data_IF_711457528132
#
_entry.id   IF_711457528132
#
_cell.length_a   1.000
_cell.length_b   1.000
_cell.length_c   1.000
_cell.angle_alpha   90.00
_cell.angle_beta   90.00
_cell.angle_gamma   90.00
#
_symmetry.space_group_name_H-M   'P 1'
#
loop_
_entity.id
_entity.type
_entity.pdbx_description
1 polymer ?
#
# COMPACT_ATOMS: atom_id res chain seq x y z
N UNK A 1 35.13 -2.09 -59.51
CA UNK A 1 35.25 -1.91 -58.16
C UNK A 1 34.45 -0.72 -57.55
N UNK A 2 32.64 -1.04 -57.21
CA UNK A 2 31.79 0.19 -56.93
C UNK A 2 31.44 -0.06 -56.16
N UNK A 3 32.01 1.16 -54.27
CA UNK A 3 31.97 1.56 -53.46
C UNK A 3 30.33 1.49 -53.60
N UNK A 4 29.28 1.29 -53.44
CA UNK A 4 27.89 1.76 -52.70
C UNK A 4 28.37 2.08 -51.84
N UNK A 5 27.61 3.71 -51.33
CA UNK A 5 28.19 4.08 -49.81
C UNK A 5 26.62 4.14 -49.63
N UNK A 6 26.08 3.44 -48.76
CA UNK A 6 25.25 3.46 -47.91
C UNK A 6 24.41 4.91 -47.13
N UNK A 7 24.17 5.74 -47.37
CA UNK A 7 23.88 7.17 -46.68
C UNK A 7 22.60 6.61 -45.75
N UNK A 8 22.57 6.53 -44.49
CA UNK A 8 21.80 6.58 -43.30
C UNK A 8 21.29 7.95 -43.58
N UNK A 9 19.27 7.73 -44.17
CA UNK A 9 18.80 9.00 -43.21
C UNK A 9 18.76 8.76 -41.93
N UNK A 10 19.25 10.10 -41.43
CA UNK A 10 19.09 9.67 -40.24
C UNK A 10 17.53 10.32 -39.48
N UNK A 11 17.31 9.42 -38.74
CA UNK A 11 15.52 9.64 -38.53
C UNK A 11 15.06 11.69 -37.68
N UNK A 12 15.02 12.65 -39.03
CA UNK A 12 14.77 13.95 -38.59
C UNK A 12 13.59 14.09 -37.10
N UNK A 13 14.39 14.40 -36.15
CA UNK A 13 13.83 14.44 -34.70
C UNK A 13 12.36 15.63 -35.22
N UNK A 14 11.21 15.25 -35.81
CA UNK A 14 10.27 16.41 -35.44
C UNK A 14 9.57 16.35 -34.57
N UNK A 15 10.16 18.06 -34.29
CA UNK A 15 9.72 18.93 -33.32
C UNK A 15 8.36 18.18 -33.02
N UNK A 16 8.63 17.20 -31.48
CA UNK A 16 6.98 16.77 -31.00
C UNK A 16 5.67 18.18 -30.97
N UNK A 17 6.16 19.50 -30.66
CA UNK A 17 5.27 20.21 -30.62
C UNK A 17 4.75 20.80 -31.73
N UNK A 18 5.17 20.18 -32.74
CA UNK A 18 4.34 20.61 -34.52
C UNK A 18 3.42 20.09 -34.59
N UNK A 19 3.77 18.98 -33.95
CA UNK A 19 1.90 17.59 -34.74
C UNK A 19 1.45 17.20 -33.31
N UNK A 20 0.18 17.36 -33.55
CA UNK A 20 -0.82 16.96 -32.20
C UNK A 20 -1.18 15.67 -32.00
N UNK A 21 -0.72 15.23 -30.79
CA UNK A 21 -0.26 14.22 -30.33
C UNK A 21 -1.86 12.86 -30.17
N UNK A 22 -2.56 13.80 -30.81
CA UNK A 22 -3.84 12.92 -30.51
C UNK A 22 -4.30 13.07 -31.71
N UNK A 23 -4.50 13.96 -33.12
CA UNK A 23 -4.77 13.34 -34.14
C UNK A 23 -4.08 13.05 -35.12
N UNK A 24 -2.92 13.77 -34.87
CA UNK A 24 -1.84 13.27 -35.61
C UNK A 24 -1.44 15.07 -36.57
N UNK A 25 -2.17 15.53 -36.85
CA UNK A 25 -2.44 16.66 -37.90
C UNK A 25 -1.64 17.80 -37.49
N UNK A 26 -0.74 18.35 -38.64
CA UNK A 26 0.40 19.61 -37.48
C UNK A 26 -0.75 20.89 -37.03
N UNK A 27 0.05 21.51 -35.95
CA UNK A 27 -0.77 22.38 -35.46
C UNK A 27 -0.73 23.80 -35.69
N UNK A 28 -1.24 24.31 -36.29
CA UNK A 28 -1.34 25.54 -36.60
C UNK A 28 -2.08 26.79 -35.55
N UNK A 29 -1.45 27.66 -35.31
CA UNK A 29 -1.85 28.52 -34.01
C UNK A 29 -1.17 28.35 -32.36
N UNK A 30 -2.58 27.77 -31.66
CA UNK A 30 -2.25 27.55 -30.11
C UNK A 30 -1.77 26.27 -30.23
N UNK A 31 -0.92 26.24 -29.29
CA UNK A 31 -0.23 24.62 -29.12
C UNK A 31 -0.49 24.29 -27.85
N UNK A 32 -1.59 23.90 -27.03
CA UNK A 32 -0.99 23.32 -25.85
C UNK A 32 -0.34 22.28 -25.71
N UNK A 33 0.72 22.30 -24.49
CA UNK A 33 1.89 21.43 -24.24
C UNK A 33 1.57 20.56 -22.93
N UNK A 34 1.27 19.62 -23.28
CA UNK A 34 0.98 17.95 -22.06
C UNK A 34 2.21 17.67 -21.51
N UNK A 35 2.45 17.62 -20.33
CA UNK A 35 3.47 16.92 -19.67
C UNK A 35 2.78 15.51 -18.77
N UNK A 36 3.44 14.31 -19.15
CA UNK A 36 3.15 13.51 -18.13
C UNK A 36 4.58 12.37 -18.10
N UNK A 37 4.09 12.35 -16.20
CA UNK A 37 5.98 11.25 -15.87
C UNK A 37 5.85 9.92 -17.09
N UNK A 38 5.29 9.34 -17.70
CA UNK A 38 4.53 8.44 -18.32
C UNK A 38 5.48 8.71 -20.07
N UNK A 39 5.36 9.93 -20.03
CA UNK A 39 5.53 10.49 -21.53
C UNK A 39 6.88 11.12 -21.93
N UNK A 40 7.65 10.54 -22.82
CA UNK A 40 8.66 10.51 -23.01
C UNK A 40 8.70 12.30 -23.73
N UNK A 41 9.11 13.35 -22.27
CA UNK A 41 9.27 14.99 -23.21
C UNK A 41 7.46 15.73 -23.26
N UNK A 42 7.75 16.80 -23.80
CA UNK A 42 6.60 17.19 -24.02
C UNK A 42 6.04 16.77 -25.11
N UNK A 43 4.56 17.04 -25.15
CA UNK A 43 3.39 16.52 -26.29
C UNK A 43 2.74 17.73 -26.38
N UNK A 44 2.99 18.12 -28.02
CA UNK A 44 1.66 19.34 -28.26
C UNK A 44 0.04 18.35 -28.57
N UNK A 45 -0.40 19.48 -28.09
CA UNK A 45 -2.18 19.38 -27.94
C UNK A 45 -2.51 20.10 -29.21
N UNK A 46 -3.47 20.15 -30.58
CA UNK A 46 -4.13 21.11 -31.06
C UNK A 46 -5.19 21.64 -30.00
N UNK A 47 -5.71 23.02 -30.62
CA UNK A 47 -6.74 23.37 -29.60
C UNK A 47 -8.20 22.69 -29.60
N UNK A 48 -8.73 21.67 -31.30
CA UNK A 48 -9.99 21.50 -30.72
C UNK A 48 -9.83 19.62 -30.17
N UNK A 49 -8.42 19.41 -30.09
CA UNK A 49 -8.24 18.04 -29.32
C UNK A 49 -7.98 18.47 -27.94
N UNK A 50 -7.94 19.33 -27.21
CA UNK A 50 -8.08 19.96 -26.01
C UNK A 50 -9.03 20.54 -25.28
N UNK A 51 -10.01 20.08 -26.10
CA UNK A 51 -11.24 20.47 -26.12
C UNK A 51 -12.40 19.36 -25.63
N UNK A 52 -11.34 18.13 -25.95
CA UNK A 52 -11.84 16.52 -25.24
C UNK A 52 -12.04 16.68 -24.13
N UNK A 53 -13.34 16.13 -23.08
CA UNK A 53 -13.25 15.74 -22.11
C UNK A 53 -12.39 14.56 -21.60
N UNK A 54 -12.66 13.67 -22.51
CA UNK A 54 -12.06 12.02 -21.99
C UNK A 54 -10.58 12.46 -22.32
N UNK A 55 -10.03 11.59 -21.51
CA UNK A 55 -8.57 11.47 -21.34
C UNK A 55 -8.44 9.90 -21.07
N UNK A 56 -7.04 9.70 -21.43
CA UNK A 56 -6.19 8.44 -21.10
C UNK A 56 -5.80 8.35 -19.58
N UNK A 57 -6.44 7.29 -18.75
CA UNK A 57 -5.89 7.11 -17.49
C UNK A 57 -4.75 7.04 -17.14
N UNK A 58 -3.80 6.95 -17.85
CA UNK A 58 -2.55 6.71 -18.04
C UNK A 58 -1.58 7.78 -18.05
N UNK A 59 -1.69 8.44 -19.18
CA UNK A 59 -0.77 9.48 -19.81
C UNK A 59 -1.45 10.45 -19.91
N UNK A 60 -2.77 10.52 -19.79
CA UNK A 60 -3.83 12.00 -19.49
C UNK A 60 -3.92 12.29 -20.76
N UNK A 61 -3.30 12.11 -21.63
CA UNK A 61 -3.86 12.30 -23.07
C UNK A 61 -5.29 12.42 -23.32
N UNK A 62 -5.98 13.93 -24.30
CA UNK A 62 -7.57 13.71 -24.88
C UNK A 62 -7.09 12.12 -25.81
N UNK A 63 -8.49 11.48 -25.37
CA UNK A 63 -8.85 10.20 -26.19
C UNK A 63 -9.96 10.84 -27.42
N UNK A 64 -9.18 10.48 -28.45
CA UNK A 64 -10.37 11.19 -29.20
C UNK A 64 -11.40 9.49 -30.41
N UNK A 65 -10.23 8.93 -30.79
CA UNK A 65 -10.63 7.74 -31.48
C UNK A 65 -9.79 6.50 -31.21
N UNK A 66 -9.85 5.05 -31.60
CA UNK A 66 -9.09 4.01 -30.92
C UNK A 66 -8.94 3.85 -29.84
N UNK A 67 -9.58 3.97 -28.42
CA UNK A 67 -9.22 3.87 -27.42
C UNK A 67 -10.27 2.51 -26.46
N UNK A 68 -9.85 2.09 -25.48
CA UNK A 68 -10.29 1.04 -24.38
C UNK A 68 -11.31 2.05 -23.23
N UNK A 69 -12.72 1.90 -23.38
CA UNK A 69 -13.51 2.14 -22.85
C UNK A 69 -13.58 1.24 -21.61
N UNK A 70 -12.54 1.37 -19.92
CA UNK A 70 -13.39 0.17 -18.95
C UNK A 70 -14.46 0.16 -18.91
N UNK A 71 -15.35 1.07 -19.10
CA UNK A 71 -16.90 0.87 -18.50
C UNK A 71 -16.88 1.58 -17.04
N UNK A 72 -15.91 1.94 -16.55
CA UNK A 72 -15.85 2.55 -14.81
C UNK A 72 -15.75 4.18 -15.46
N UNK A 73 -15.79 4.90 -16.19
CA UNK A 73 -15.30 6.14 -16.82
C UNK A 73 -13.68 6.04 -16.67
N UNK A 74 -13.30 5.68 -16.87
CA UNK A 74 -11.73 5.70 -17.22
C UNK A 74 -11.89 4.94 -18.58
N UNK A 75 -11.05 5.72 -19.12
CA UNK A 75 -10.24 5.32 -20.57
C UNK A 75 -8.96 5.05 -20.95
N UNK A 76 -8.41 4.17 -21.76
CA UNK A 76 -7.24 4.10 -22.16
C UNK A 76 -6.74 4.33 -23.45
N UNK A 77 -5.83 5.23 -24.06
CA UNK A 77 -5.49 5.22 -25.30
C UNK A 77 -4.78 3.92 -25.90
N UNK A 78 -4.87 4.06 -27.41
CA UNK A 78 -4.71 2.66 -28.03
C UNK A 78 -3.33 2.24 -27.58
N UNK A 79 -2.38 3.31 -27.18
CA UNK A 79 -0.98 2.79 -26.76
C UNK A 79 -1.07 1.89 -25.47
N UNK A 80 -1.87 3.24 -24.75
CA UNK A 80 -1.48 2.25 -23.43
C UNK A 80 -2.52 1.25 -22.99
N UNK A 81 -3.18 1.06 -23.59
CA UNK A 81 -4.10 -0.58 -23.58
C UNK A 81 -3.50 -1.45 -24.28
N UNK A 82 -2.60 -1.13 -25.15
CA UNK A 82 -1.76 -2.64 -25.80
C UNK A 82 -0.92 -3.14 -24.47
N UNK A 83 -0.54 -2.04 -23.68
CA UNK A 83 0.33 -2.45 -22.36
C UNK A 83 -0.55 -2.75 -21.02
N UNK A 84 -1.89 -1.91 -20.74
CA UNK A 84 -2.09 -1.89 -19.61
C UNK A 84 -2.53 -3.39 -18.78
N UNK A 85 -2.60 -3.43 -17.55
CA UNK A 85 -3.05 -4.80 -17.08
C UNK A 85 -4.61 -5.27 -17.04
N UNK A 86 -4.89 -5.74 -17.91
CA UNK A 86 -6.28 -6.07 -18.01
C UNK A 86 -6.99 -7.00 -17.87
N UNK A 87 -6.10 -8.19 -17.40
CA UNK A 87 -6.29 -9.14 -17.24
C UNK A 87 -5.89 -10.06 -15.89
N UNK A 88 -6.13 -11.09 -15.25
CA UNK A 88 -5.61 -11.45 -14.31
C UNK A 88 -4.50 -12.29 -14.46
N UNK A 89 -4.48 -13.33 -15.72
CA UNK A 89 -3.47 -13.40 -16.12
C UNK A 89 -1.87 -13.12 -16.66
N UNK A 90 -2.26 -11.92 -16.66
CA UNK A 90 -1.13 -10.65 -17.21
C UNK A 90 -0.77 -10.28 -15.39
N UNK A 91 -1.91 -9.57 -14.59
CA UNK A 91 -1.19 -9.48 -13.03
C UNK A 91 -0.92 -10.52 -12.30
N UNK A 92 -0.95 -11.99 -12.39
CA UNK A 92 -0.45 -12.93 -11.73
C UNK A 92 1.17 -13.52 -12.04
N UNK A 93 1.21 -12.95 -13.49
CA UNK A 93 2.57 -13.33 -14.32
C UNK A 93 3.94 -12.22 -13.64
N UNK A 94 2.70 -10.95 -13.22
CA UNK A 94 3.72 -10.11 -12.89
C UNK A 94 3.46 -10.00 -11.23
N UNK A 95 3.01 -10.36 -11.00
CA UNK A 95 2.45 -10.20 -9.44
C UNK A 95 3.67 -11.45 -8.65
N UNK A 96 3.71 -12.48 -9.39
CA UNK A 96 5.11 -13.58 -9.00
C UNK A 96 6.21 -13.26 -9.31
N UNK A 97 6.50 -11.86 -10.31
CA UNK A 97 7.81 -11.03 -10.54
C UNK A 97 7.94 -10.48 -9.31
N UNK A 98 6.96 -9.64 -8.55
CA UNK A 98 6.98 -8.98 -7.04
C UNK A 98 7.37 -10.06 -5.99
N UNK A 99 7.24 -11.02 -5.92
CA UNK A 99 7.16 -11.82 -5.12
C UNK A 99 8.57 -12.41 -5.01
N UNK A 100 8.77 -13.21 -6.15
CA UNK A 100 10.46 -13.19 -6.26
C UNK A 100 11.46 -11.95 -5.66
N UNK A 101 11.03 -10.75 -6.33
CA UNK A 101 11.72 -9.68 -6.02
C UNK A 101 11.97 -9.39 -4.10
N UNK A 102 10.62 -9.17 -3.45
CA UNK A 102 10.90 -9.22 -2.19
C UNK A 102 11.48 -9.91 -1.52
N UNK A 103 10.78 -11.67 -1.87
CA UNK A 103 11.98 -12.53 -1.16
C UNK A 103 13.06 -12.66 -1.38
N UNK A 104 14.11 -11.67 -2.15
CA UNK A 104 15.35 -11.68 -2.16
C UNK A 104 16.04 -10.51 -1.11
N UNK A 105 14.67 -9.32 -0.68
CA UNK A 105 14.79 -8.56 0.39
C UNK A 105 14.73 -8.75 1.82
N UNK A 106 13.54 -9.82 2.14
CA UNK A 106 12.77 -10.12 2.80
C UNK A 106 13.72 -11.76 3.52
N UNK A 107 14.40 -12.43 2.42
CA UNK A 107 15.23 -13.69 2.87
C UNK A 107 15.87 -14.15 4.29
N UNK A 108 15.89 -12.93 5.31
CA UNK A 108 17.22 -13.32 6.42
C UNK A 108 15.93 -12.36 7.25
N UNK A 109 14.60 -11.65 7.04
CA UNK A 109 13.99 -10.83 7.95
C UNK A 109 12.40 -10.83 7.99
N UNK A 110 12.30 -12.15 8.05
CA UNK A 110 11.09 -13.00 8.66
C UNK A 110 10.45 -13.71 8.03
N UNK A 111 8.99 -13.87 8.19
CA UNK A 111 8.57 -15.24 7.28
C UNK A 111 7.82 -14.60 6.23
N UNK A 112 7.89 -15.05 4.75
CA UNK A 112 7.01 -14.63 3.64
C UNK A 112 5.49 -15.19 3.78
N UNK A 113 4.45 -13.91 3.36
CA UNK A 113 3.12 -14.70 3.24
C UNK A 113 3.28 -15.75 2.32
N UNK A 114 2.36 -16.62 2.64
CA UNK A 114 2.57 -18.21 1.79
C UNK A 114 0.74 -17.97 1.17
N UNK A 115 -0.10 -17.85 1.38
CA UNK A 115 -1.75 -17.97 0.97
C UNK A 115 -1.83 -16.30 0.46
N UNK A 116 -1.58 -16.11 -0.56
CA UNK A 116 -2.49 -15.02 -0.86
C UNK A 116 -3.38 -15.24 -2.15
N UNK A 117 -3.61 -14.46 -2.01
CA UNK A 117 -4.73 -14.62 -2.94
C UNK A 117 -4.77 -13.27 -4.00
N UNK A 118 -4.78 -13.08 -5.66
CA UNK A 118 -5.05 -11.45 -6.10
C UNK A 118 -5.83 -11.69 -7.15
N UNK A 119 -6.91 -10.13 -6.94
CA UNK A 119 -7.56 -9.97 -7.69
C UNK A 119 -7.16 -8.51 -8.33
N UNK A 120 -8.02 -8.59 -9.26
CA UNK A 120 -8.13 -7.59 -10.96
C UNK A 120 -9.34 -7.28 -10.47
N UNK A 121 -9.71 -6.12 -9.89
CA UNK A 121 -11.12 -5.26 -9.97
C UNK A 121 -11.17 -4.36 -10.66
N UNK A 122 -12.22 -3.83 -11.10
CA UNK A 122 -12.57 -2.31 -11.67
C UNK A 122 -13.00 -1.21 -11.00
N UNK A 123 -12.98 0.27 -11.07
CA UNK A 123 -12.57 0.80 -9.88
C UNK A 123 -14.05 0.88 -8.71
N UNK A 124 -15.76 0.60 -9.29
CA UNK A 124 -16.89 0.40 -8.60
C UNK A 124 -16.51 -0.76 -7.61
N UNK A 125 -16.03 -2.40 -8.06
CA UNK A 125 -15.55 -2.76 -6.86
C UNK A 125 -14.93 -2.45 -6.25
N UNK A 126 -13.42 -2.05 -6.40
CA UNK A 126 -12.32 -1.43 -5.24
C UNK A 126 -13.48 -0.56 -4.45
N UNK A 127 -13.89 0.44 -5.16
CA UNK A 127 -14.70 1.33 -3.75
C UNK A 127 -15.53 0.63 -2.75
N UNK A 128 -15.93 -0.44 -3.73
CA UNK A 128 -17.09 -1.23 -2.76
C UNK A 128 -16.21 -1.92 -1.43
N UNK A 129 -15.43 -2.85 -2.17
CA UNK A 129 -14.36 -3.64 -1.02
C UNK A 129 -13.78 -2.43 0.12
N UNK A 130 -13.42 -1.14 -0.23
CA UNK A 130 -13.31 0.09 0.74
C UNK A 130 -13.89 0.37 1.39
N UNK A 131 -15.24 0.53 0.99
CA UNK A 131 -16.41 1.17 2.03
C UNK A 131 -16.64 -0.17 2.96
N UNK A 132 -16.69 -1.53 2.57
CA UNK A 132 -16.98 -2.32 3.59
C UNK A 132 -15.94 -2.77 4.99
N UNK A 133 -14.43 -2.17 4.75
CA UNK A 133 -13.75 -2.10 5.67
C UNK A 133 -13.41 -0.76 6.30
N UNK A 134 -14.12 -0.16 6.26
CA UNK A 134 -14.49 1.30 6.96
C UNK A 134 -12.88 1.91 7.07
N UNK A 135 -12.20 2.42 6.03
CA UNK A 135 -10.57 2.86 6.11
C UNK A 135 -10.98 4.41 6.37
N UNK A 136 -10.51 4.72 7.09
CA UNK A 136 -10.59 6.12 7.79
C UNK A 136 -9.66 7.16 6.29
N UNK A 137 -9.27 6.92 5.84
CA UNK A 137 -8.75 7.74 4.46
C UNK A 137 -9.22 8.43 3.70
N UNK A 138 -9.26 9.90 2.76
CA UNK A 138 -9.94 10.47 2.07
C UNK A 138 -9.48 9.73 0.80
N UNK A 139 -10.59 9.74 0.04
CA UNK A 139 -11.17 9.36 -1.30
C UNK A 139 -9.70 9.79 -2.16
N UNK A 140 -9.21 9.80 -2.37
CA UNK A 140 -8.08 10.15 -3.58
C UNK A 140 -7.47 8.62 -4.15
N UNK A 141 -8.12 8.30 -5.02
CA UNK A 141 -7.04 7.16 -6.15
C UNK A 141 -7.15 5.85 -5.28
N UNK A 142 -7.65 4.94 -4.19
CA UNK A 142 -7.14 3.63 -4.10
C UNK A 142 -6.95 2.97 -5.28
N UNK A 143 -5.94 2.46 -5.47
CA UNK A 143 -5.70 1.55 -6.76
C UNK A 143 -5.09 0.26 -6.09
N UNK A 144 -4.49 0.09 -4.87
CA UNK A 144 -4.44 -1.35 -4.09
C UNK A 144 -5.25 -1.10 -2.91
N UNK A 145 -5.26 -2.27 -2.37
CA UNK A 145 -5.95 -3.27 -1.02
C UNK A 145 -5.13 -4.16 -0.91
N UNK A 146 -4.86 -4.26 0.57
CA UNK A 146 -4.45 -5.54 1.19
C UNK A 146 -5.88 -6.27 2.30
N UNK A 147 -6.19 -7.23 2.66
CA UNK A 147 -7.13 -7.52 3.09
C UNK A 147 -6.28 -9.10 4.08
N UNK A 148 -6.36 -9.17 5.08
CA UNK A 148 -5.93 -10.23 5.93
C UNK A 148 -7.37 -10.95 6.65
N UNK A 149 -7.33 -11.92 6.81
CA UNK A 149 -8.09 -12.91 7.32
C UNK A 149 -6.99 -14.06 8.58
N UNK A 150 -7.12 -13.27 9.85
CA UNK A 150 -6.19 -14.69 10.77
C UNK A 150 -7.23 -15.90 10.43
N UNK A 151 -6.74 -17.41 10.10
CA UNK A 151 -6.60 -18.50 10.14
C UNK A 151 -6.55 -19.14 11.60
N UNK A 152 -5.59 -18.85 12.06
CA UNK A 152 -5.29 -19.02 13.65
C UNK A 152 -4.32 -18.07 13.54
N UNK A 153 -3.62 -18.76 15.33
CA UNK A 153 -2.53 -17.65 15.85
C UNK A 153 -1.51 -17.36 15.09
N UNK A 154 -1.24 -18.00 14.08
CA UNK A 154 0.16 -18.13 13.34
C UNK A 154 -0.26 -18.48 11.66
N UNK A 155 -1.69 -18.38 11.30
CA UNK A 155 -2.11 -18.68 9.97
C UNK A 155 -2.97 -17.36 9.09
N UNK A 156 -2.97 -17.38 8.68
CA UNK A 156 -3.30 -15.97 7.43
C UNK A 156 -3.49 -16.52 6.12
N UNK A 157 -4.80 -15.59 5.72
CA UNK A 157 -5.43 -15.64 4.64
C UNK A 157 -5.08 -14.05 3.74
N UNK A 158 -4.04 -13.72 2.92
CA UNK A 158 -4.18 -12.36 2.04
C UNK A 158 -4.95 -12.46 1.22
N UNK A 159 -6.03 -11.68 0.36
CA UNK A 159 -6.56 -10.78 -0.50
C UNK A 159 -5.92 -9.54 -0.83
N UNK A 160 -5.52 -9.70 -1.63
CA UNK A 160 -4.48 -8.40 -2.95
C UNK A 160 -5.69 -7.60 -3.67
N UNK A 161 -6.03 -6.79 -3.47
CA UNK A 161 -7.04 -5.97 -4.90
C UNK A 161 -6.31 -4.89 -5.22
N UNK A 162 -6.33 -4.97 -6.60
CA UNK A 162 -5.85 -4.14 -7.47
C UNK A 162 -6.42 -3.61 -8.49
N UNK A 163 -6.39 -2.16 -9.21
CA UNK A 163 -7.20 -2.01 -9.75
C UNK A 163 -6.90 -2.61 -11.32
N UNK A 164 -7.36 -2.50 -12.09
CA UNK A 164 -7.48 -2.89 -13.39
C UNK A 164 -6.67 -1.91 -14.30
N UNK A 165 -6.40 -1.89 -15.91
CA UNK A 165 -5.96 -0.58 -16.35
C UNK A 165 -4.74 0.18 -16.20
N UNK A 166 -4.31 -0.78 -15.04
CA UNK A 166 -3.01 -0.09 -14.85
C UNK A 166 -1.38 -0.42 -15.47
N UNK A 167 -0.42 0.75 -15.97
CA UNK A 167 0.66 0.11 -16.72
C UNK A 167 1.47 -1.37 -15.72
N UNK A 168 2.36 -2.08 -16.53
CA UNK A 168 3.14 -2.87 -15.93
C UNK A 168 3.65 -2.60 -14.59
N UNK A 169 4.44 -1.19 -14.87
CA UNK A 169 5.54 -1.14 -13.98
C UNK A 169 4.46 -0.41 -12.37
N UNK A 170 3.27 0.13 -13.14
CA UNK A 170 2.83 0.70 -12.05
C UNK A 170 2.20 -0.35 -10.95
N UNK A 171 1.20 -1.14 -11.76
CA UNK A 171 1.02 -2.81 -11.48
C UNK A 171 1.71 -2.86 -10.27
N UNK A 172 3.18 -3.36 -10.56
CA UNK A 172 4.33 -4.15 -9.87
C UNK A 172 4.46 -3.01 -8.97
N UNK A 173 4.45 -1.42 -8.52
CA UNK A 173 4.96 -0.80 -7.56
C UNK A 173 3.68 -1.18 -6.87
N UNK A 174 2.32 -0.63 -7.27
CA UNK A 174 1.28 -0.93 -6.18
C UNK A 174 1.28 -2.43 -5.70
N UNK A 175 1.41 -3.92 -6.15
CA UNK A 175 1.54 -4.93 -5.96
C UNK A 175 2.55 -5.18 -5.07
N UNK A 176 3.76 -4.45 -4.98
CA UNK A 176 4.86 -4.77 -3.96
C UNK A 176 4.70 -4.24 -2.75
N UNK A 177 3.51 -2.84 -3.29
CA UNK A 177 3.17 -1.90 -1.56
C UNK A 177 2.39 -3.20 -1.19
N UNK A 178 1.48 -3.76 -1.55
CA UNK A 178 -0.01 -4.53 -1.12
C UNK A 178 0.66 -5.54 -0.41
N UNK A 179 1.65 -6.26 -1.21
CA UNK A 179 2.25 -7.36 -0.42
C UNK A 179 2.77 -7.28 0.86
N UNK A 180 3.73 -6.10 1.16
CA UNK A 180 4.16 -5.55 2.18
C UNK A 180 3.59 -5.33 3.54
N UNK A 181 2.22 -4.78 3.10
CA UNK A 181 1.08 -4.65 4.10
C UNK A 181 0.97 -6.26 4.77
N UNK A 182 0.61 -7.31 3.45
CA UNK A 182 0.81 -8.82 3.84
C UNK A 182 1.94 -9.44 5.20
N UNK A 183 3.07 -8.73 4.33
CA UNK A 183 3.95 -9.46 5.40
C UNK A 183 4.17 -8.63 6.46
N UNK A 184 3.96 -7.50 6.47
CA UNK A 184 3.77 -6.63 8.49
C UNK A 184 3.02 -7.49 8.87
N UNK A 185 1.71 -7.86 8.54
CA UNK A 185 0.51 -8.37 9.27
C UNK A 185 0.91 -9.99 9.72
N UNK A 186 2.19 -10.72 9.61
CA UNK A 186 2.68 -12.00 9.75
C UNK A 186 4.09 -11.44 10.28
N UNK A 187 4.56 -10.66 10.48
CA UNK A 187 5.94 -10.29 11.24
C UNK A 187 6.15 -9.41 12.20
N UNK A 188 5.05 -8.44 12.24
CA UNK A 188 4.88 -7.35 12.96
C UNK A 188 4.15 -7.68 14.20
N UNK A 189 4.69 -7.42 15.40
CA UNK A 189 3.82 -7.86 16.89
C UNK A 189 2.40 -6.99 16.37
N UNK A 190 0.91 -7.27 16.99
CA UNK A 190 -0.17 -6.58 17.27
C UNK A 190 0.31 -5.80 18.26
N UNK A 191 0.93 -5.45 19.23
CA UNK A 191 1.42 -4.85 20.39
C UNK A 191 2.59 -3.69 20.27
N UNK A 192 3.05 -3.92 18.50
CA UNK A 192 3.71 -2.92 18.15
C UNK A 192 3.08 -1.88 17.43
N UNK A 193 3.03 -0.45 18.27
CA UNK A 193 2.37 0.54 18.05
C UNK A 193 2.82 1.51 17.20
N UNK A 194 2.63 0.79 15.41
CA UNK A 194 2.96 1.68 14.29
C UNK A 194 2.35 3.17 14.28
N UNK A 195 2.77 4.18 14.02
CA UNK A 195 1.65 4.86 12.92
C UNK A 195 1.56 4.56 11.41
N UNK A 196 0.58 5.33 11.22
CA UNK A 196 -0.48 4.71 9.66
C UNK A 196 1.03 5.86 8.71
N UNK A 197 1.51 6.62 9.24
CA UNK A 197 2.69 6.89 7.85
C UNK A 197 3.70 6.02 7.98
N UNK A 198 4.23 5.76 9.04
CA UNK A 198 4.98 4.96 9.15
C UNK A 198 5.19 3.40 8.38
N UNK A 199 3.77 3.18 8.64
CA UNK A 199 3.67 1.55 7.81
C UNK A 199 3.22 2.00 6.64
N UNK A 200 2.73 2.51 6.19
CA UNK A 200 2.63 3.28 4.73
C UNK A 200 3.90 3.71 3.86
N UNK A 201 4.79 4.57 4.73
CA UNK A 201 5.75 4.95 4.31
C UNK A 201 7.20 3.77 3.98
N UNK A 202 7.08 2.25 5.02
CA UNK A 202 7.25 1.22 4.66
C UNK A 202 6.79 0.16 3.91
N UNK A 203 5.62 0.10 3.19
CA UNK A 203 5.37 0.11 2.45
C UNK A 203 5.82 0.54 0.79
N UNK A 204 5.96 1.74 0.80
CA UNK A 204 6.32 2.71 -0.09
C UNK A 204 7.66 1.96 -0.32
N UNK A 205 8.53 2.56 0.83
CA UNK A 205 9.87 1.95 0.33
C UNK A 205 9.87 0.44 0.40
N UNK A 206 9.59 -0.50 0.68
CA UNK A 206 9.56 -1.65 -0.82
C UNK A 206 9.74 -1.81 -1.89
N UNK A 207 8.44 -1.16 -2.06
CA UNK A 207 7.93 -0.66 -3.41
C UNK A 207 8.77 -0.22 -4.20
N UNK A 208 9.49 1.33 -3.79
CA UNK A 208 10.73 2.12 -4.38
C UNK A 208 12.07 1.37 -4.54
N UNK A 209 11.92 0.11 -3.98
CA UNK A 209 13.79 -0.68 -3.79
C UNK A 209 13.28 -1.51 -5.01
N UNK A 210 12.64 -2.26 -5.05
CA UNK A 210 11.80 -3.21 -6.52
C UNK A 210 11.88 -2.33 -7.64
N UNK A 211 11.68 -1.35 -7.72
CA UNK A 211 11.46 -0.17 -9.05
C UNK A 211 12.88 0.14 -9.22
N UNK A 212 13.69 0.21 -8.03
CA UNK A 212 15.26 0.54 -8.55
C UNK A 212 15.64 -0.55 -8.68
N UNK A 213 15.56 -1.49 -8.15
CA UNK A 213 16.11 -2.82 -8.73
C UNK A 213 15.98 -3.32 -10.44
N UNK A 214 14.60 -3.02 -10.89
CA UNK A 214 14.01 -3.07 -11.88
C UNK A 214 14.00 -1.77 -12.55
N UNK A 215 14.95 -0.97 -12.63
CA UNK A 215 15.63 0.27 -12.83
C UNK A 215 14.29 0.98 -13.81
N UNK A 216 13.15 1.15 -13.10
CA UNK A 216 12.18 2.05 -13.04
C UNK A 216 11.54 3.26 -12.95
N UNK A 217 12.64 4.42 -13.33
CA UNK A 217 12.77 5.76 -12.45
C UNK A 217 11.68 6.54 -12.56
N UNK A 218 10.67 6.38 -13.42
CA UNK A 218 9.48 7.05 -13.25
C UNK A 218 8.64 6.21 -11.85
N UNK A 219 8.54 5.14 -12.18
CA UNK A 219 7.91 4.86 -10.49
C UNK A 219 8.60 5.22 -9.40
N UNK A 220 9.82 5.36 -9.43
CA UNK A 220 10.43 5.57 -8.46
C UNK A 220 10.33 7.37 -7.63
N UNK A 221 10.73 7.97 -9.05
CA UNK A 221 9.68 9.33 -8.96
C UNK A 221 8.49 9.68 -8.41
N UNK A 222 7.85 9.06 -8.64
CA UNK A 222 5.98 8.89 -8.33
C UNK A 222 6.13 8.48 -7.00
N UNK A 223 6.40 7.16 -6.27
CA UNK A 223 6.49 7.15 -5.34
C UNK A 223 7.12 8.27 -4.39
N UNK A 224 8.13 8.54 -4.74
CA UNK A 224 8.56 10.04 -3.82
C UNK A 224 8.07 10.58 -3.92
N UNK A 225 7.10 11.30 -4.65
CA UNK A 225 6.55 12.87 -4.98
C UNK A 225 4.89 12.20 -4.10
N UNK A 226 4.89 11.13 -3.56
CA UNK A 226 3.42 11.01 -2.84
C UNK A 226 3.46 11.47 -1.47
N UNK A 227 2.15 12.31 -1.55
CA UNK A 227 2.22 13.26 -0.42
C UNK A 227 1.87 12.24 0.86
N UNK A 228 1.13 11.06 0.67
CA UNK A 228 0.48 9.71 1.53
C UNK A 228 1.29 9.75 2.86
N UNK A 229 2.07 9.80 2.72
CA UNK A 229 3.28 8.92 3.73
C UNK A 229 3.80 10.21 4.27
N UNK A 230 3.32 11.39 4.42
CA UNK A 230 4.13 12.32 4.99
C UNK A 230 5.18 12.46 5.03
N UNK A 231 5.83 12.06 4.23
CA UNK A 231 7.34 11.87 4.15
C UNK A 231 8.21 10.87 4.65
N UNK A 232 7.42 10.09 5.50
CA UNK A 232 8.58 8.66 6.12
C UNK A 232 9.08 8.02 5.23
N UNK A 233 8.65 7.84 3.93
CA UNK A 233 9.59 7.29 3.00
C UNK A 233 10.71 7.94 2.31
N UNK A 234 10.81 8.78 2.45
CA UNK A 234 12.29 9.60 2.36
C UNK A 234 12.94 9.85 4.18
N UNK A 235 12.37 9.69 5.24
CA UNK A 235 13.17 9.22 5.88
C UNK A 235 13.87 7.75 6.17
N UNK A 236 13.08 6.86 5.63
CA UNK A 236 13.27 5.22 5.61
C UNK A 236 14.73 5.36 4.89
N UNK A 237 14.39 6.52 3.54
CA UNK A 237 15.53 6.03 2.51
C UNK A 237 16.95 6.99 3.18
N UNK A 238 16.94 7.74 3.89
CA UNK A 238 17.95 8.55 4.50
C UNK A 238 18.64 7.93 5.44
N UNK A 239 18.23 6.61 6.10
CA UNK A 239 18.78 5.42 7.03
C UNK A 239 20.10 4.74 6.70
N UNK A 240 20.15 5.22 4.99
CA UNK A 240 21.21 4.42 4.68
C UNK A 240 20.37 3.58 3.50
N UNK A 241 20.63 3.85 2.14
CA UNK A 241 19.87 3.17 1.43
C UNK A 241 20.47 1.60 0.47
N UNK A 242 21.76 1.40 1.66
CA UNK A 242 22.02 0.13 1.33
C UNK A 242 21.54 -0.90 2.63
N UNK A 243 21.07 -0.21 3.68
CA UNK A 243 20.51 -0.88 5.15
C UNK A 243 18.99 -1.17 5.17
N UNK A 244 18.04 -2.16 4.39
CA UNK A 244 17.30 -2.51 4.64
C UNK A 244 16.89 -3.21 6.13
N UNK A 245 17.90 -3.34 6.22
CA UNK A 245 18.00 -4.73 7.59
C UNK A 245 17.11 -4.10 8.54
N UNK A 246 18.70 -3.06 8.84
CA UNK A 246 17.82 -2.09 10.02
C UNK A 246 16.62 -1.29 10.02
N UNK A 247 15.79 -0.85 9.28
CA UNK A 247 14.99 -0.48 8.92
C UNK A 247 13.97 -2.03 8.94
N UNK A 248 13.92 -3.23 8.55
CA UNK A 248 12.98 -4.12 8.79
C UNK A 248 13.06 -4.16 10.43
N UNK A 249 13.81 -3.95 11.17
CA UNK A 249 14.23 -4.34 12.24
C UNK A 249 13.61 -3.65 13.45
N UNK A 250 13.79 -1.86 13.23
CA UNK A 250 13.22 -1.20 13.77
C UNK A 250 11.83 -1.08 13.57
N UNK A 251 10.78 -1.56 12.05
CA UNK A 251 9.85 -1.86 12.32
C UNK A 251 9.27 -3.21 12.85
N UNK A 252 9.45 -4.26 12.89
CA UNK A 252 9.23 -5.20 13.97
C UNK A 252 9.87 -4.97 15.63
N UNK A 253 10.63 -4.22 15.94
CA UNK A 253 10.96 -4.28 17.32
C UNK A 253 11.18 -3.12 17.67
N UNK A 254 11.30 -1.71 17.09
CA UNK A 254 11.40 -0.50 18.06
C UNK A 254 9.89 -0.33 18.43
N UNK A 255 10.39 0.47 19.53
CA UNK A 255 9.25 1.25 20.31
C UNK A 255 8.64 2.30 20.33
N UNK A 256 10.06 3.18 19.07
CA UNK A 256 9.20 4.44 18.68
C UNK A 256 7.64 4.01 17.73
N UNK A 257 6.79 4.95 17.44
CA UNK A 257 5.51 4.57 16.63
C UNK A 257 6.02 5.67 15.10
N UNK A 258 6.77 6.05 14.96
CA UNK A 258 7.19 6.65 13.56
C UNK A 258 8.93 7.23 13.79
N UNK A 259 9.50 7.09 12.83
CA UNK A 259 10.40 7.82 12.52
C UNK A 259 10.80 9.41 12.45
N UNK A 260 11.84 9.70 13.28
CA UNK A 260 11.93 11.60 12.91
C UNK A 260 13.27 11.82 13.08
N UNK A 261 13.80 12.77 12.95
CA UNK A 261 15.31 12.96 13.22
C UNK A 261 16.05 12.82 13.95
N UNK A 262 14.75 13.51 15.39
CA UNK A 262 15.06 13.30 17.12
C UNK A 262 15.61 11.71 17.30
N UNK A 263 15.18 10.64 16.85
CA UNK A 263 14.83 8.93 17.00
C UNK A 263 15.58 7.98 15.95
N UNK A 264 16.16 8.80 14.98
CA UNK A 264 16.53 7.80 13.98
C UNK A 264 18.15 7.32 14.25
N UNK A 265 18.42 7.26 14.82
CA UNK A 265 19.77 6.51 15.39
C UNK A 265 18.83 5.55 16.23
N UNK A 266 18.28 5.55 16.78
CA UNK A 266 18.17 4.13 17.59
C UNK A 266 17.78 2.88 16.49
N UNK A 267 17.42 3.35 15.38
CA UNK A 267 17.27 2.04 14.32
C UNK A 267 18.50 1.34 14.16
N UNK A 268 19.60 1.93 14.92
CA UNK A 268 21.12 1.48 14.45
C UNK A 268 21.49 0.27 15.42
N UNK A 269 20.69 1.03 16.98
CA UNK A 269 20.99 0.30 17.72
C UNK A 269 20.58 -1.05 17.87
N UNK A 270 19.31 -0.99 17.86
CA UNK A 270 18.70 -2.45 17.59
C UNK A 270 19.01 -3.30 16.66
N UNK A 271 19.80 -2.98 15.90
CA UNK A 271 20.43 -3.99 14.23
C UNK A 271 22.01 -4.36 15.23
N UNK A 272 22.41 -3.51 16.21
CA UNK A 272 23.75 -3.82 16.73
C UNK A 272 23.27 -4.94 17.78
N UNK A 273 22.50 -5.06 18.58
CA UNK A 273 22.07 -5.67 19.74
C UNK A 273 21.88 -7.37 18.89
N UNK A 274 21.38 -7.51 18.13
CA UNK A 274 21.44 -8.86 17.41
C UNK A 274 22.63 -9.80 16.56
N UNK A 275 23.63 -8.19 15.99
CA UNK A 275 24.51 -9.06 15.80
C UNK A 275 26.19 -9.56 16.87
N UNK A 276 25.50 -9.62 18.04
CA UNK A 276 26.52 -9.76 19.06
C UNK A 276 26.21 -11.42 19.66
N UNK A 277 26.02 -12.07 19.09
CA UNK A 277 25.34 -13.69 19.23
C UNK A 277 25.02 -14.25 17.51
N UNK A 278 25.14 -14.87 16.70
CA UNK A 278 23.92 -15.95 16.41
C UNK A 278 23.63 -16.93 17.07
N UNK A 279 22.31 -16.85 17.91
CA UNK A 279 21.82 -17.94 18.46
C UNK A 279 21.47 -19.32 17.23
N UNK A 280 22.64 -20.09 17.76
CA UNK A 280 22.03 -21.76 17.63
C UNK A 280 20.50 -21.70 17.28
N UNK A 281 19.74 -21.92 16.23
CA UNK A 281 18.82 -21.95 16.19
C UNK A 281 18.12 -23.50 16.59
N UNK A 282 17.80 -23.30 17.86
CA UNK A 282 17.00 -23.20 18.61
C UNK A 282 15.48 -22.34 18.45
N UNK A 283 14.47 -22.92 17.50
CA UNK A 283 13.13 -22.11 17.86
C UNK A 283 13.11 -22.12 19.15
N UNK A 284 12.65 -20.86 20.07
CA UNK A 284 12.05 -20.47 20.78
C UNK A 284 10.78 -21.01 20.94
N UNK A 285 10.21 -21.66 22.01
CA UNK A 285 8.89 -21.93 22.50
C UNK A 285 8.80 -20.35 22.21
N UNK A 286 7.07 -20.48 21.59
CA UNK A 286 6.30 -19.59 21.30
C UNK A 286 6.46 -18.51 22.72
N UNK A 287 7.05 -17.30 22.69
CA UNK A 287 6.88 -16.35 23.97
C UNK A 287 5.48 -16.02 24.05
N UNK A 288 4.31 -16.72 24.65
CA UNK A 288 3.24 -16.25 25.16
C UNK A 288 3.02 -15.10 25.84
N UNK A 289 3.24 -14.03 24.78
CA UNK A 289 3.18 -13.27 25.83
C UNK A 289 1.55 -12.68 26.39
N UNK A 290 1.58 -12.54 27.59
CA UNK A 290 0.48 -12.77 28.56
C UNK A 290 0.04 -11.65 28.39
N UNK A 291 -1.57 -11.97 27.84
CA UNK A 291 -2.66 -10.41 27.60
C UNK A 291 -2.77 -10.48 29.18
N UNK A 292 -2.94 -9.23 28.95
CA UNK A 292 -3.56 -7.97 30.04
C UNK A 292 -4.56 -9.42 31.26
N UNK A 293 -4.14 -9.38 32.47
CA UNK A 293 -5.11 -10.29 33.25
C UNK A 293 -6.03 -10.01 33.61
N UNK A 294 -6.50 -8.39 32.64
CA UNK A 294 -8.32 -8.24 32.80
C UNK A 294 -8.51 -7.45 31.92
N UNK A 295 -9.56 -7.54 31.42
CA UNK A 295 -9.99 -6.37 30.76
C UNK A 295 -10.01 -4.56 30.81
N UNK A 296 -10.03 -4.29 30.38
CA UNK A 296 -9.75 -2.71 30.69
C UNK A 296 -10.23 -1.87 29.48
N UNK A 297 -10.62 -0.78 29.96
CA UNK A 297 -10.78 0.41 28.71
C UNK A 297 -9.82 0.97 27.93
N UNK A 298 -9.27 1.23 26.79
CA UNK A 298 -7.72 1.91 26.40
C UNK A 298 -8.57 3.34 26.12
N UNK A 299 -9.57 3.21 25.41
CA UNK A 299 -9.80 4.47 24.66
C UNK A 299 -11.31 4.58 24.31
N UNK A 300 -12.13 5.94 24.13
CA UNK A 300 -13.78 5.91 23.31
C UNK A 300 -13.01 6.78 22.67
N UNK A 301 -13.87 6.68 21.36
CA UNK A 301 -13.64 7.50 20.41
C UNK A 301 -15.09 7.78 19.50
N UNK A 302 -15.57 8.68 19.02
CA UNK A 302 -16.30 8.99 17.80
C UNK A 302 -17.57 9.81 18.62
N UNK A 303 -18.09 10.60 18.26
CA UNK A 303 -19.23 11.38 18.25
C UNK A 303 -20.53 10.42 19.41
N UNK A 304 -21.00 11.08 19.85
CA UNK A 304 -21.88 10.95 20.87
C UNK A 304 -23.02 9.81 20.46
N UNK A 305 -23.46 9.32 19.24
CA UNK A 305 -24.37 9.13 18.61
C UNK A 305 -23.74 7.57 17.92
N UNK A 306 -21.86 7.57 17.81
CA UNK A 306 -21.24 7.42 17.29
C UNK A 306 -20.55 6.41 17.67
N UNK A 307 -20.38 6.26 19.21
CA UNK A 307 -19.06 6.01 19.91
C UNK A 307 -18.72 4.23 19.50
N UNK A 308 -17.07 4.46 19.57
CA UNK A 308 -16.57 3.12 19.94
C UNK A 308 -15.80 3.17 21.27
N UNK A 309 -15.87 1.85 21.73
CA UNK A 309 -15.09 1.33 23.15
C UNK A 309 -13.65 0.63 22.68
N UNK A 310 -12.60 0.80 22.64
CA UNK A 310 -11.93 -0.16 22.86
C UNK A 310 -11.29 -0.72 24.19
N UNK A 311 -11.52 -2.10 24.20
CA UNK A 311 -11.13 -2.94 25.34
C UNK A 311 -10.00 -3.93 25.25
N UNK A 312 -9.37 -3.72 25.74
CA UNK A 312 -7.89 -4.11 25.47
C UNK A 312 -7.13 -3.89 24.40
N UNK A 313 -7.59 -5.04 23.17
CA UNK A 313 -7.13 -5.04 22.06
C UNK A 313 -8.53 -4.90 21.01
N UNK A 314 -9.68 -5.02 20.85
CA UNK A 314 -10.62 -5.08 20.39
C UNK A 314 -11.54 -3.63 20.72
N UNK A 315 -12.03 -3.40 19.38
CA UNK A 315 -12.57 -1.91 19.63
C UNK A 315 -13.94 -2.99 19.17
N UNK A 316 -15.46 -1.97 20.00
CA UNK A 316 -16.67 -2.48 19.99
C UNK A 316 -17.55 -0.94 19.77
N UNK A 317 -18.05 -1.31 19.15
CA UNK A 317 -20.04 -0.48 19.35
C UNK A 317 -20.85 -1.03 19.96
N UNK A 318 -21.66 0.04 20.43
CA UNK A 318 -22.64 -0.11 21.25
C UNK A 318 -23.86 -1.78 20.29
N UNK A 319 -23.85 -2.37 21.63
CA UNK A 319 -24.21 -3.84 21.22
C UNK A 319 -23.68 -4.82 20.55
N UNK A 320 -22.37 -4.58 20.01
CA UNK A 320 -21.48 -5.22 19.41
C UNK A 320 -20.96 -6.45 20.49
N UNK A 321 -20.23 -7.63 19.83
CA UNK A 321 -19.96 -8.87 20.38
C UNK A 321 -19.00 -9.39 20.01
N UNK A 322 -17.51 -9.33 20.62
CA UNK A 322 -16.46 -9.82 20.36
C UNK A 322 -15.39 -10.65 20.86
N UNK A 323 -14.74 -11.48 21.03
CA UNK A 323 -13.79 -11.76 21.53
C UNK A 323 -12.58 -11.05 22.32
N UNK A 324 -12.38 -11.14 23.48
CA UNK A 324 -11.20 -10.08 24.24
C UNK A 324 -10.30 -10.88 24.82
N UNK A 325 -8.87 -10.75 24.17
CA UNK A 325 -8.06 -11.73 25.24
C UNK A 325 -7.86 -10.99 26.50
N UNK A 326 -7.67 -11.88 27.47
CA UNK A 326 -7.55 -11.92 28.93
C UNK A 326 -6.60 -12.68 29.08
N UNK A 327 -5.69 -12.76 29.77
CA UNK A 327 -3.98 -13.51 29.99
C UNK A 327 -4.06 -14.18 29.11
N UNK A 328 -4.11 -15.53 29.15
CA UNK A 328 -4.20 -16.69 28.01
C UNK A 328 -5.43 -17.54 27.84
N UNK A 329 -6.77 -16.61 27.75
CA UNK A 329 -7.76 -16.82 27.56
C UNK A 329 -8.37 -16.10 26.24
N UNK A 330 -9.61 -16.79 25.78
CA UNK A 330 -10.22 -15.20 25.05
C UNK A 330 -11.66 -15.32 26.04
N UNK A 331 -12.15 -14.14 26.00
CA UNK A 331 -13.28 -14.07 27.27
C UNK A 331 -14.22 -13.32 25.89
N UNK A 332 -15.81 -13.83 25.70
CA UNK A 332 -16.23 -13.31 24.80
C UNK A 332 -17.34 -11.87 25.51
N UNK A 333 -17.23 -11.05 24.44
CA UNK A 333 -17.84 -9.25 25.55
C UNK A 333 -18.67 -9.13 24.73
N UNK A 334 -19.93 -8.81 25.35
CA UNK A 334 -20.97 -7.84 24.92
C UNK A 334 -21.13 -6.40 25.29
N UNK A 335 -20.24 -5.07 24.55
CA UNK A 335 -20.71 -3.79 24.73
C UNK A 335 -22.15 -3.46 24.85
N UNK A 336 -22.48 -2.90 25.83
CA UNK A 336 -23.81 -2.92 26.07
C UNK A 336 -24.11 -1.37 25.88
N UNK A 337 -23.02 -0.54 26.59
CA UNK A 337 -23.21 0.73 26.40
C UNK A 337 -21.68 1.82 26.30
N UNK A 338 -22.18 2.58 25.59
CA UNK A 338 -20.38 3.54 25.27
C UNK A 338 -21.08 5.05 25.91
N UNK A 339 -20.50 5.33 27.30
CA UNK A 339 -20.22 6.99 27.88
C UNK A 339 -19.06 7.68 27.85
N UNK A 340 -19.45 8.37 28.14
CA UNK A 340 -17.79 9.64 27.97
C UNK A 340 -17.09 9.23 28.84
N UNK A 341 -16.77 8.58 29.61
CA UNK A 341 -15.52 7.79 29.92
C UNK A 341 -15.42 6.39 30.53
N UNK A 342 -16.45 6.12 30.50
CA UNK A 342 -16.56 4.72 30.48
C UNK A 342 -17.95 3.49 29.60
N UNK A 343 -17.34 2.17 29.73
CA UNK A 343 -18.37 1.64 28.81
C UNK A 343 -19.08 -0.06 29.96
N UNK A 344 -20.30 -0.10 29.18
CA UNK A 344 -20.68 -1.46 29.98
C UNK A 344 -20.73 -2.43 29.25
N UNK A 345 -20.33 -3.79 30.16
CA UNK A 345 -20.03 -4.73 29.08
C UNK A 345 -20.72 -6.24 29.79
N UNK A 346 -21.05 -7.02 29.44
CA UNK A 346 -21.52 -7.97 29.54
C UNK A 346 -20.18 -9.36 29.01
N UNK A 347 -20.16 -10.18 30.07
CA UNK A 347 -19.09 -11.22 29.95
C UNK A 347 -20.04 -12.39 29.55
N UNK A 348 -20.04 -13.50 28.46
CA UNK A 348 -20.37 -14.66 28.44
C UNK A 348 -20.08 -15.54 29.43
N UNK A 349 -21.28 -16.23 29.52
CA UNK A 349 -22.02 -16.78 30.98
C UNK A 349 -21.63 -16.45 32.57
N UNK A 350 -21.99 -14.83 32.25
CA UNK A 350 -21.87 -13.83 33.17
C UNK A 350 -23.66 -13.22 32.88
N UNK A 351 -24.20 -12.84 33.93
CA UNK A 351 -25.74 -12.58 34.34
C UNK A 351 -25.21 -10.79 34.27
N UNK A 352 -24.18 -10.91 35.11
CA UNK A 352 -23.18 -9.37 35.28
C UNK A 352 -23.26 -8.21 34.04
N UNK A 353 -23.09 -7.33 34.33
CA UNK A 353 -22.90 -6.37 33.65
C UNK A 353 -21.54 -5.37 34.38
N UNK A 354 -20.77 -5.41 33.74
CA UNK A 354 -19.49 -4.80 34.80
C UNK A 354 -19.11 -3.14 33.59
N UNK A 355 -18.64 -2.21 34.50
CA UNK A 355 -18.28 -1.23 34.30
C UNK A 355 -16.75 -0.94 34.13
N UNK A 356 -16.41 -0.31 32.68
CA UNK A 356 -14.74 -0.24 32.49
C UNK A 356 -14.34 0.92 32.85
N UNK A 357 -13.68 1.93 33.73
CA UNK A 357 -13.42 3.19 33.47
C UNK A 357 -12.17 3.57 32.91
N UNK A 358 -11.96 4.88 31.81
CA UNK A 358 -10.43 4.97 30.94
C UNK A 358 -9.79 5.48 32.08
N UNK A 359 -8.71 5.02 31.66
CA UNK A 359 -7.50 5.23 32.49
C UNK A 359 -7.52 5.19 34.27
N UNK A 360 -8.32 4.01 34.38
CA UNK A 360 -7.80 3.69 35.60
C UNK A 360 -6.71 2.45 35.46
#
# INVERSE_FOLDING_TARGET
MLWLMSISVGAQTSDPLLYCSVCGQRIWGTVYVHTNPYLQGKRGICETCAQIKEACSICYLPVKQRFKDLKDGRFLCEQDAKTAVLTIETAETLFEGVKQGIITMFARNGRLPADIKLFLVDRPNMETIRRVQRFPHPIHSTVGLTRTRAKSENEFTHEIYILDGLRPSHFTAVAAHEYTHAWMQENVSTDRMLDTDAVEGFCELIAYRLMEQRKEPVEMSLILSNDYTRGQVHTFLDIDPSRLYETVQWIRFGTDQKLEATNISRVFVLARQETAAPPAWSIPPPVITRGPDTLKLRSISGPAAKRLAMINNQTFAVNEQGKVRVGDSNVLVRCVEILDTSVVIQVEGSSERRVLQLGK
#
